data_IF_259873987103
#
_entry.id   IF_259873987103
#
_cell.length_a   1.000
_cell.length_b   1.000
_cell.length_c   1.000
_cell.angle_alpha   90.00
_cell.angle_beta   90.00
_cell.angle_gamma   90.00
#
_symmetry.space_group_name_H-M   'P 1'
#
loop_
_entity.id
_entity.type
_entity.pdbx_description
1 polymer ?
#
# COMPACT_ATOMS: atom_id res chain seq x y z
N UNK A 1 -1.68 3.52 20.86
CA UNK A 1 -1.48 2.56 19.44
C UNK A 1 -1.30 3.19 18.25
N UNK A 2 -1.85 4.67 18.15
CA UNK A 2 -1.33 5.24 16.80
C UNK A 2 0.24 5.78 17.01
N UNK A 3 0.14 6.03 18.31
CA UNK A 3 1.94 6.55 18.62
C UNK A 3 2.71 5.17 18.83
N UNK A 4 2.30 4.12 18.83
CA UNK A 4 3.41 3.14 18.52
C UNK A 4 3.26 2.77 16.73
N UNK A 5 2.45 2.88 16.27
CA UNK A 5 2.77 3.39 14.41
C UNK A 5 3.77 4.00 14.26
N UNK A 6 3.42 5.80 14.62
CA UNK A 6 4.61 6.71 14.10
C UNK A 6 6.11 6.32 14.79
N UNK A 7 6.09 6.11 15.97
CA UNK A 7 7.63 5.27 16.65
C UNK A 7 7.67 4.58 15.67
N UNK A 8 7.22 3.57 14.89
CA UNK A 8 8.28 2.60 14.62
C UNK A 8 8.16 2.98 13.32
N UNK A 9 7.05 3.62 12.43
CA UNK A 9 7.39 3.95 11.02
C UNK A 9 8.73 5.20 10.93
N UNK A 10 9.24 5.97 12.40
CA UNK A 10 10.00 6.96 11.99
C UNK A 10 11.97 5.62 11.90
N UNK A 11 11.33 4.85 12.17
CA UNK A 11 12.67 3.91 12.07
C UNK A 11 12.77 3.19 10.25
N UNK A 12 11.75 3.67 9.36
CA UNK A 12 11.64 3.11 8.25
C UNK A 12 13.29 4.46 7.58
N UNK A 13 13.92 4.36 6.82
CA UNK A 13 14.86 5.06 5.99
C UNK A 13 14.15 5.66 4.82
N UNK A 14 14.67 6.95 4.47
CA UNK A 14 14.23 7.22 3.32
C UNK A 14 15.09 6.67 2.26
N UNK A 15 14.25 6.40 1.14
CA UNK A 15 15.24 5.34 0.16
C UNK A 15 15.96 6.47 -0.64
N UNK A 16 17.01 5.96 -1.08
CA UNK A 16 18.14 6.59 -2.18
C UNK A 16 17.14 6.97 -3.21
N UNK A 17 17.68 8.33 -3.64
CA UNK A 17 16.75 8.77 -4.38
C UNK A 17 16.49 8.26 -5.82
N UNK A 18 18.06 7.19 -6.10
CA UNK A 18 17.75 6.25 -7.85
C UNK A 18 16.55 5.70 -7.39
N UNK A 19 16.44 4.79 -6.10
CA UNK A 19 15.30 3.93 -6.46
C UNK A 19 14.24 3.91 -6.31
N UNK A 20 13.79 5.47 -5.43
CA UNK A 20 12.63 6.33 -5.82
C UNK A 20 11.96 6.82 -6.84
N UNK A 21 13.13 7.60 -7.72
CA UNK A 21 12.48 7.54 -9.51
C UNK A 21 12.43 6.48 -10.17
N UNK A 22 13.36 5.21 -9.88
CA UNK A 22 13.02 3.98 -10.76
C UNK A 22 11.40 3.41 -10.34
N UNK A 23 11.33 3.57 -9.04
CA UNK A 23 9.77 3.22 -8.66
C UNK A 23 8.56 4.29 -9.72
N UNK A 24 9.37 5.72 -9.43
CA UNK A 24 8.05 6.34 -9.83
C UNK A 24 8.13 6.71 -11.33
N UNK A 25 9.00 5.93 -12.13
CA UNK A 25 9.01 5.63 -13.54
C UNK A 25 8.31 4.44 -13.73
N UNK A 26 7.78 3.42 -12.92
CA UNK A 26 6.83 2.43 -13.26
C UNK A 26 5.61 2.41 -12.27
N UNK A 27 5.38 3.28 -11.30
CA UNK A 27 4.49 3.60 -10.53
C UNK A 27 2.72 3.29 -11.49
N UNK A 28 2.45 3.85 -12.53
CA UNK A 28 1.59 3.75 -13.29
C UNK A 28 1.27 1.77 -13.72
N UNK A 29 2.72 1.02 -13.83
CA UNK A 29 2.81 0.19 -14.58
C UNK A 29 2.07 -0.64 -13.35
N UNK A 30 2.85 -0.59 -12.54
CA UNK A 30 2.54 -1.25 -11.10
C UNK A 30 0.94 -1.19 -10.73
N UNK A 31 0.27 -0.01 -10.44
CA UNK A 31 -0.44 0.22 -10.16
C UNK A 31 -1.43 -0.68 -10.92
N UNK A 32 -1.34 -0.44 -12.59
CA UNK A 32 -1.97 -1.41 -13.33
C UNK A 32 -2.26 -2.87 -13.01
N UNK A 33 -1.30 -3.45 -12.82
CA UNK A 33 -0.77 -5.12 -12.80
C UNK A 33 -1.71 -5.38 -11.39
N UNK A 34 -1.28 -4.27 -9.93
CA UNK A 34 -2.20 -4.59 -9.07
C UNK A 34 -3.37 -4.86 -8.84
N UNK A 35 -4.04 -3.79 -10.13
CA UNK A 35 -5.56 -3.72 -10.26
C UNK A 35 -6.06 -4.84 -10.59
N UNK A 36 -5.38 -5.30 -12.32
CA UNK A 36 -5.62 -6.66 -13.29
C UNK A 36 -5.34 -7.54 -11.85
N UNK A 37 -4.47 -8.14 -11.01
CA UNK A 37 -4.06 -9.31 -10.72
C UNK A 37 -5.13 -9.24 -9.38
N UNK A 38 -5.61 -8.51 -8.88
CA UNK A 38 -6.96 -8.49 -7.22
C UNK A 38 -7.87 -8.23 -8.23
N UNK A 39 -8.70 -7.33 -9.28
CA UNK A 39 -9.58 -7.99 -10.03
C UNK A 39 -10.17 -8.88 -10.47
N UNK A 40 -9.04 -9.83 -10.69
CA UNK A 40 -9.12 -10.76 -11.43
C UNK A 40 -9.37 -12.60 -10.27
N UNK A 41 -9.37 -12.00 -9.21
CA UNK A 41 -9.21 -13.36 -8.28
C UNK A 41 -11.63 -13.54 -8.07
N UNK A 42 -11.33 -14.60 -7.92
CA UNK A 42 -12.50 -15.22 -7.54
C UNK A 42 -13.33 -14.66 -6.39
N UNK A 43 -12.93 -14.16 -5.66
CA UNK A 43 -13.28 -13.16 -4.91
C UNK A 43 -13.76 -12.16 -4.43
N UNK A 44 -13.14 -11.07 -5.35
CA UNK A 44 -13.15 -10.02 -5.04
C UNK A 44 -14.45 -9.07 -4.57
N UNK A 45 -15.36 -9.24 -4.94
CA UNK A 45 -16.88 -8.85 -4.53
C UNK A 45 -16.80 -9.36 -2.87
N UNK A 46 -16.65 -10.72 -2.59
CA UNK A 46 -16.32 -10.58 -1.43
C UNK A 46 -15.39 -9.29 -0.47
N UNK A 47 -14.18 -9.46 -1.05
CA UNK A 47 -12.84 -8.88 -0.60
C UNK A 47 -13.47 -7.35 -0.78
N UNK A 48 -13.96 -6.55 -1.17
CA UNK A 48 -14.42 -5.54 -1.45
C UNK A 48 -15.63 -4.46 -1.72
N UNK A 49 -16.36 -6.02 -1.56
CA UNK A 49 -18.00 -5.22 -1.22
C UNK A 49 -18.50 -5.25 -2.54
N UNK A 50 -20.06 -5.67 -2.87
CA UNK A 50 -20.43 -5.56 -3.96
C UNK A 50 -20.45 -4.04 -4.97
N UNK A 51 -19.90 -3.60 -6.26
CA UNK A 51 -20.11 -2.67 -7.21
C UNK A 51 -18.62 -1.78 -6.77
N UNK A 52 -17.87 -2.12 -5.77
CA UNK A 52 -16.54 -1.47 -5.42
C UNK A 52 -15.33 -2.00 -6.23
N UNK A 53 -15.08 -2.40 -7.52
CA UNK A 53 -13.90 -3.10 -8.11
C UNK A 53 -13.54 -1.77 -9.04
N UNK A 54 -14.38 -0.78 -9.64
CA UNK A 54 -13.85 0.58 -9.72
C UNK A 54 -13.01 1.39 -9.13
N UNK A 55 -13.51 1.34 -7.16
CA UNK A 55 -13.09 2.52 -6.09
C UNK A 55 -11.69 1.45 -5.93
N UNK A 56 -11.78 0.28 -6.13
CA UNK A 56 -10.53 -0.70 -5.77
C UNK A 56 -9.27 -0.15 -6.90
N UNK A 57 -9.82 -0.02 -7.93
CA UNK A 57 -8.78 0.35 -8.87
C UNK A 57 -7.97 1.46 -9.16
N UNK A 58 -9.02 2.27 -8.53
CA UNK A 58 -8.55 3.86 -8.28
C UNK A 58 -7.53 3.69 -6.67
N UNK A 59 -7.93 3.17 -5.84
CA UNK A 59 -7.02 2.93 -4.41
C UNK A 59 -5.59 2.30 -5.41
N UNK A 60 -5.54 1.56 -5.96
CA UNK A 60 -4.38 0.77 -6.40
C UNK A 60 -3.91 2.00 -7.01
N UNK A 61 -3.97 3.22 -7.91
CA UNK A 61 -3.83 4.21 -8.28
C UNK A 61 -3.28 5.16 -7.29
N UNK A 62 -4.22 5.43 -6.30
CA UNK A 62 -3.79 6.30 -4.89
C UNK A 62 -2.87 5.76 -4.78
N UNK A 63 -2.51 4.34 -3.86
CA UNK A 63 -0.95 3.86 -3.26
C UNK A 63 -0.42 4.12 -3.97
N UNK A 64 0.00 3.29 -5.40
CA UNK A 64 0.74 3.60 -6.27
C UNK A 64 1.66 5.36 -6.29
N UNK A 65 0.81 6.11 -6.40
CA UNK A 65 1.20 7.80 -6.36
C UNK A 65 1.54 8.49 -5.23
N UNK A 66 1.06 7.58 -3.84
CA UNK A 66 1.45 8.34 -2.77
C UNK A 66 2.68 7.59 -2.36
N UNK A 67 2.80 6.70 -2.67
CA UNK A 67 3.92 5.93 -2.26
C UNK A 67 5.13 6.40 -2.98
N UNK A 68 5.24 6.60 -4.70
CA UNK A 68 5.82 7.37 -5.38
C UNK A 68 6.74 8.51 -4.27
N UNK A 69 5.14 9.74 -4.30
CA UNK A 69 5.69 11.02 -3.64
C UNK A 69 6.09 10.75 -2.41
N UNK A 70 6.20 9.92 -1.03
CA UNK A 70 6.50 9.59 -0.08
C UNK A 70 7.86 8.61 -0.20
N UNK A 71 8.41 8.37 -1.12
CA UNK A 71 9.47 7.77 -1.59
C UNK A 71 10.62 8.95 -1.88
N UNK A 72 9.78 10.43 -2.53
CA UNK A 72 10.95 11.32 -2.86
C UNK A 72 11.23 12.09 -1.58
N UNK A 73 10.29 12.16 -0.57
CA UNK A 73 10.24 13.14 0.75
C UNK A 73 9.33 12.14 1.81
N UNK A 74 9.99 11.31 2.96
CA UNK A 74 9.87 10.29 3.64
C UNK A 74 9.45 11.49 4.99
N UNK A 75 8.36 11.24 5.53
CA UNK A 75 7.68 11.77 6.26
C UNK A 75 6.57 10.76 6.89
N UNK A 76 6.99 10.55 8.46
CA UNK A 76 6.35 9.27 8.84
C UNK A 76 5.16 9.66 9.54
N UNK A 77 4.56 10.69 10.16
CA UNK A 77 3.42 11.16 10.30
C UNK A 77 2.57 11.40 9.20
N UNK A 78 3.21 12.13 8.10
CA UNK A 78 2.14 11.73 6.87
C UNK A 78 1.49 10.34 6.51
N UNK A 79 2.88 9.56 6.35
CA UNK A 79 2.62 8.13 6.15
C UNK A 79 1.15 7.07 7.01
N UNK A 80 2.28 7.46 8.20
CA UNK A 80 1.05 6.65 9.50
C UNK A 80 -0.83 7.73 9.54
N UNK A 81 -0.73 8.51 9.02
CA UNK A 81 -1.95 9.50 8.76
C UNK A 81 -2.81 9.04 7.57
N UNK A 82 -1.95 8.91 6.74
CA UNK A 82 -2.37 8.65 5.18
C UNK A 82 -3.07 6.98 5.70
N UNK A 83 -2.26 5.61 6.32
CA UNK A 83 -3.01 4.88 6.09
C UNK A 83 -3.84 4.48 6.67
N UNK A 84 -3.74 5.39 8.47
CA UNK A 84 -5.21 5.02 9.17
C UNK A 84 -6.39 5.59 8.71
N UNK A 85 -6.05 6.81 7.38
CA UNK A 85 -7.24 7.22 6.74
C UNK A 85 -7.89 6.45 5.51
N UNK A 86 -7.14 5.87 4.56
CA UNK A 86 -7.30 4.71 3.97
C UNK A 86 -7.91 3.81 4.46
N UNK A 87 -7.32 3.00 5.51
CA UNK A 87 -8.15 1.86 5.74
C UNK A 87 -9.48 2.16 6.47
N UNK A 88 -9.67 3.28 7.08
CA UNK A 88 -11.03 3.82 7.42
C UNK A 88 -11.93 4.04 7.13
N UNK A 89 -11.66 4.90 5.48
CA UNK A 89 -12.14 5.17 4.22
C UNK A 89 -12.48 4.04 3.29
N UNK A 90 -12.49 3.13 3.03
CA UNK A 90 -12.52 1.84 2.58
C UNK A 90 -13.19 1.26 3.21
N UNK A 91 -12.76 0.93 4.32
CA UNK A 91 -13.68 -0.11 5.08
C UNK A 91 -15.31 0.47 5.35
N UNK A 92 -15.66 1.90 5.24
CA UNK A 92 -17.12 2.61 5.40
C UNK A 92 -17.43 2.47 4.11
N UNK A 93 -16.94 1.84 3.23
CA UNK A 93 -17.25 1.22 1.54
C UNK A 93 -17.61 0.14 1.75
N UNK A 94 -17.19 -0.63 2.52
CA UNK A 94 -17.45 -2.08 2.38
C UNK A 94 -16.09 -3.27 2.28
N UNK A 95 -15.47 -2.54 2.40
CA UNK A 95 -13.82 -3.36 1.99
C UNK A 95 -13.73 -4.03 3.03
N UNK A 96 -13.16 -5.59 3.13
CA UNK A 96 -13.08 -6.62 4.54
C UNK A 96 -11.70 -6.56 4.37
N UNK A 97 -10.96 -6.71 6.00
CA UNK A 97 -9.76 -6.75 6.17
C UNK A 97 -8.69 -8.12 5.70
N UNK A 98 -9.39 -8.83 4.93
CA UNK A 98 -8.96 -9.82 4.44
C UNK A 98 -8.48 -9.09 2.83
N UNK A 99 -8.84 -8.31 2.01
CA UNK A 99 -8.61 -6.98 1.06
C UNK A 99 -7.49 -6.58 1.48
N UNK A 100 -6.76 -6.04 2.35
CA UNK A 100 -5.32 -5.13 2.52
C UNK A 100 -4.64 -6.32 2.88
N UNK A 101 -4.45 -7.54 3.27
CA UNK A 101 -3.58 -8.47 3.29
C UNK A 101 -3.24 -9.06 1.98
N UNK A 102 -4.58 -9.10 0.73
CA UNK A 102 -3.99 -9.56 -0.04
C UNK A 102 -3.57 -8.33 -1.05
N UNK A 103 -3.95 -7.55 -0.67
CA UNK A 103 -3.95 -6.17 -1.52
C UNK A 103 -2.22 -5.62 -1.70
N UNK A 104 -1.63 -5.65 -0.33
CA UNK A 104 -0.51 -5.33 -0.33
C UNK A 104 0.54 -6.05 -0.45
N UNK A 105 0.72 -7.95 0.22
CA UNK A 105 1.21 -8.65 -0.40
C UNK A 105 1.45 -8.85 -1.86
N UNK A 106 0.06 -8.96 -2.56
CA UNK A 106 0.10 -8.58 -4.23
C UNK A 106 1.12 -7.34 -4.32
N UNK A 107 0.80 -6.14 -4.25
CA UNK A 107 1.73 -5.50 -4.54
C UNK A 107 3.33 -5.46 -4.30
N UNK A 108 3.58 -6.03 -2.95
CA UNK A 108 4.72 -6.50 -2.77
C UNK A 108 5.92 -7.56 -3.58
N UNK A 109 4.78 -8.36 -4.27
CA UNK A 109 5.73 -8.90 -5.59
C UNK A 109 5.14 -8.56 -6.45
N UNK A 110 4.23 -7.83 -7.19
CA UNK A 110 4.87 -7.02 -8.02
C UNK A 110 6.09 -6.17 -8.38
N UNK A 111 6.19 -5.79 -6.93
CA UNK A 111 7.74 -4.23 -6.88
C UNK A 111 8.56 -5.59 -6.93
N UNK A 112 8.66 -6.47 -6.38
CA UNK A 112 9.69 -7.54 -7.02
C UNK A 112 10.21 -7.89 -8.25
N UNK A 113 8.81 -8.07 -8.77
CA UNK A 113 9.25 -8.64 -10.56
C UNK A 113 9.44 -7.36 -11.15
N UNK A 114 9.21 -6.19 -10.93
CA UNK A 114 9.42 -5.41 -11.65
C UNK A 114 10.38 -4.59 -11.42
N UNK A 115 11.32 -4.26 -10.29
CA UNK A 115 11.88 -3.20 -9.85
C UNK A 115 13.09 -4.15 -9.77
N UNK A 116 14.15 -3.03 -9.90
CA UNK A 116 15.91 -3.64 -10.11
C UNK A 116 15.74 -4.47 -8.27
N UNK A 117 16.63 -5.66 -8.11
CA UNK A 117 16.27 -6.40 -6.45
C UNK A 117 16.76 -4.65 -5.70
N UNK A 118 17.99 -4.15 -5.92
CA UNK A 118 18.41 -3.30 -4.92
C UNK A 118 17.04 -2.09 -4.64
N UNK A 119 16.31 -1.53 -5.78
CA UNK A 119 15.30 -0.84 -5.52
C UNK A 119 13.92 -1.20 -4.75
N UNK A 120 13.96 -2.87 -4.92
CA UNK A 120 13.28 -3.64 -4.12
C UNK A 120 13.53 -4.12 -2.68
N UNK A 121 14.27 -4.52 -2.63
CA UNK A 121 15.11 -4.15 -1.13
C UNK A 121 14.99 -3.11 -0.51
N UNK A 122 15.33 -1.81 -0.99
CA UNK A 122 15.29 -0.72 -0.21
C UNK A 122 13.89 -0.40 -0.05
N UNK A 123 12.86 -0.26 -0.75
CA UNK A 123 11.58 0.02 -0.69
C UNK A 123 10.30 -1.13 -0.11
N UNK A 124 10.66 -2.06 -0.10
CA UNK A 124 10.04 -3.40 0.53
C UNK A 124 10.14 -3.09 2.09
N UNK A 125 10.93 -2.17 2.87
CA UNK A 125 10.17 -2.26 4.41
C UNK A 125 9.31 -1.45 4.54
N UNK A 126 8.91 -0.57 3.68
CA UNK A 126 7.52 0.43 3.88
C UNK A 126 6.11 -0.87 3.74
N UNK A 127 6.41 -1.90 2.63
CA UNK A 127 5.23 -2.79 3.01
C UNK A 127 5.05 -3.70 3.72
N UNK A 128 6.12 -4.25 4.48
CA UNK A 128 6.13 -4.67 5.17
C UNK A 128 5.75 -4.18 6.38
N UNK A 129 6.06 -3.23 6.72
CA UNK A 129 5.76 -1.90 7.90
C UNK A 129 4.03 -2.41 7.18
N UNK A 130 3.49 -2.06 6.54
CA UNK A 130 1.88 -1.75 6.41
C UNK A 130 1.42 -3.53 7.12
N UNK A 131 2.14 -4.35 6.33
CA UNK A 131 1.56 -5.68 6.46
C UNK A 131 1.68 -5.97 8.10
N UNK A 132 2.41 -5.76 8.49
CA UNK A 132 2.93 -6.14 10.02
C UNK A 132 1.71 -5.74 10.72
N UNK A 133 1.73 -4.25 10.57
CA UNK A 133 0.52 -3.32 11.13
C UNK A 133 -0.78 -3.61 10.88
N UNK A 134 -0.97 -4.21 9.94
CA UNK A 134 -2.76 -4.26 9.13
C UNK A 134 -3.80 -4.98 10.68
N UNK A 135 -3.08 -5.54 11.76
CA UNK A 135 -3.83 -5.51 13.34
C UNK A 135 -4.30 -4.31 13.32
N UNK A 136 -2.96 -3.74 13.71
CA UNK A 136 -3.45 -2.18 14.48
C UNK A 136 -4.25 -1.32 13.78
N UNK A 137 -4.05 -1.37 12.39
CA UNK A 137 -5.02 -0.19 11.66
C UNK A 137 -6.73 -0.94 11.61
N UNK A 138 -6.58 -2.08 11.97
CA UNK A 138 -7.98 -2.25 12.08
C UNK A 138 -8.56 -1.99 13.08
N UNK A 139 -7.63 -2.33 14.25
CA UNK A 139 -8.33 -1.76 15.97
C UNK A 139 -8.83 -0.12 15.31
N UNK A 140 -7.81 -0.06 15.28
CA UNK A 140 -8.29 1.63 15.24
C UNK A 140 -9.05 2.48 14.49
N UNK A 141 -9.43 1.88 13.13
CA UNK A 141 -10.45 1.90 12.35
C UNK A 141 -11.81 1.53 12.28
N UNK A 142 -11.53 0.26 13.41
CA UNK A 142 -13.31 -0.60 13.75
C UNK A 142 -13.94 0.84 14.42
#
# INVERSE_FOLDING_TARGET
MKENLLESAKKLNQPPLEYAEEFNQKKDKLAAELSKRISSREDIERLVGTGNVSMMEDNSRNLSRFMGSLFMGYNPEVFVETMIWVFRSYRSHGFQLAFWSANVDTYAEIMKEELSPEAYKSLYPFFDWIIVNIPIFTKLTD
#
